data_IF_962728288295
#
_entry.id   IF_962728288295
#
_cell.length_a   1.000
_cell.length_b   1.000
_cell.length_c   1.000
_cell.angle_alpha   90.00
_cell.angle_beta   90.00
_cell.angle_gamma   90.00
#
_symmetry.space_group_name_H-M   'P 1'
#
loop_
_entity.id
_entity.type
_entity.pdbx_description
1 polymer ?
#
# COMPACT_ATOMS: atom_id res chain seq x y z
N UNK A 1 14.02 -16.74 3.42
CA UNK A 1 12.52 -16.14 3.72
C UNK A 1 12.52 -15.07 2.42
N UNK A 2 11.63 -15.23 2.02
CA UNK A 2 11.22 -14.04 1.28
C UNK A 2 11.13 -12.69 1.94
N UNK A 3 11.75 -11.89 1.41
CA UNK A 3 11.85 -10.33 1.69
C UNK A 3 10.32 -9.56 1.80
N UNK A 4 9.89 -9.09 2.85
CA UNK A 4 8.73 -8.08 2.56
C UNK A 4 8.78 -6.82 2.35
N UNK A 5 8.16 -6.12 1.52
CA UNK A 5 7.87 -5.03 1.02
C UNK A 5 6.46 -3.85 1.25
N UNK A 6 6.43 -3.67 2.24
CA UNK A 6 5.01 -2.66 2.27
C UNK A 6 5.25 -1.42 1.61
N UNK A 7 4.14 -1.12 1.00
CA UNK A 7 3.65 -0.29 -0.10
C UNK A 7 2.37 0.74 0.00
N UNK A 8 2.47 2.06 -0.36
CA UNK A 8 2.05 2.74 -0.09
C UNK A 8 1.13 3.41 -1.94
N UNK A 9 0.13 3.62 -1.72
CA UNK A 9 -0.61 4.63 -2.84
C UNK A 9 0.49 4.95 -4.08
N UNK A 10 1.00 5.99 -3.09
CA UNK A 10 1.92 6.56 -4.49
C UNK A 10 2.87 5.79 -5.46
N UNK A 11 3.37 5.16 -4.73
CA UNK A 11 4.35 4.51 -5.34
C UNK A 11 3.60 2.89 -6.32
N UNK A 12 2.26 2.85 -6.22
CA UNK A 12 1.42 1.70 -7.04
C UNK A 12 0.81 3.14 -7.86
N UNK A 13 0.84 3.95 -8.37
CA UNK A 13 0.23 5.12 -9.04
C UNK A 13 1.08 5.33 -10.19
N UNK A 14 2.19 5.27 -9.29
CA UNK A 14 3.28 5.72 -10.40
C UNK A 14 3.65 4.84 -11.43
N UNK A 15 3.94 3.32 -10.99
CA UNK A 15 3.89 2.39 -11.18
C UNK A 15 3.06 2.12 -12.74
N UNK A 16 1.87 2.33 -11.92
CA UNK A 16 0.97 2.11 -13.04
C UNK A 16 1.04 3.05 -14.19
N UNK A 17 0.86 4.15 -13.83
CA UNK A 17 1.18 5.57 -15.06
C UNK A 17 2.79 4.72 -16.11
N UNK A 18 3.82 4.01 -15.18
CA UNK A 18 4.57 3.85 -16.28
C UNK A 18 4.48 2.48 -16.86
N UNK A 19 3.26 1.81 -16.68
CA UNK A 19 2.80 0.91 -17.49
C UNK A 19 3.74 -0.35 -16.65
N UNK A 20 4.69 -0.23 -15.60
CA UNK A 20 5.60 -1.49 -15.21
C UNK A 20 5.28 -1.83 -14.31
N UNK A 21 3.75 -2.07 -13.55
CA UNK A 21 3.12 -2.56 -12.36
C UNK A 21 3.38 -4.13 -12.04
N UNK A 22 2.74 -4.68 -13.61
CA UNK A 22 2.64 -6.43 -13.93
C UNK A 22 4.37 -6.57 -13.32
N UNK A 23 5.57 -5.79 -13.94
CA UNK A 23 6.88 -6.12 -13.59
C UNK A 23 7.23 -6.18 -12.25
N UNK A 24 6.36 -5.37 -11.55
CA UNK A 24 7.25 -5.34 -10.01
C UNK A 24 6.48 -6.43 -9.34
N UNK A 25 5.35 -7.39 -9.76
CA UNK A 25 4.74 -8.31 -9.45
C UNK A 25 5.63 -9.54 -9.75
N UNK A 26 6.38 -9.74 -10.39
CA UNK A 26 7.32 -10.87 -11.07
C UNK A 26 8.50 -10.78 -9.74
N UNK A 27 8.71 -9.99 -9.07
CA UNK A 27 10.20 -9.88 -8.70
C UNK A 27 10.13 -10.77 -7.24
N UNK A 28 10.99 -11.33 -6.53
CA UNK A 28 10.78 -12.51 -5.33
C UNK A 28 10.62 -11.61 -4.14
N UNK A 29 9.82 -10.63 -4.47
CA UNK A 29 9.88 -10.22 -3.02
C UNK A 29 7.91 -10.50 -2.76
N UNK A 30 7.43 -10.65 -1.36
CA UNK A 30 6.21 -10.67 -1.25
C UNK A 30 5.61 -8.62 -0.51
N UNK A 31 4.74 -8.29 -1.57
CA UNK A 31 4.56 -7.37 -1.06
C UNK A 31 2.99 -7.34 -0.67
N UNK A 32 3.05 -6.10 0.67
CA UNK A 32 2.06 -6.06 1.17
C UNK A 32 1.35 -4.16 1.53
N UNK A 33 0.58 -4.26 1.44
CA UNK A 33 -0.24 -2.96 2.08
C UNK A 33 -1.03 -2.70 3.08
N UNK A 34 -1.50 -1.86 3.97
CA UNK A 34 -2.48 -1.87 5.00
C UNK A 34 -3.61 -1.52 4.51
N UNK A 35 -4.86 -1.74 5.50
CA UNK A 35 -6.51 -1.55 4.17
C UNK A 35 -6.87 -0.45 4.01
N UNK A 36 -6.10 0.39 4.72
CA UNK A 36 -5.91 1.73 4.31
C UNK A 36 -5.89 2.31 3.49
N UNK A 37 -4.84 1.78 2.59
CA UNK A 37 -4.41 1.87 1.26
C UNK A 37 -5.30 1.27 0.25
N UNK A 38 -5.60 0.10 0.51
CA UNK A 38 -6.89 -0.33 -0.37
C UNK A 38 -8.03 0.66 -0.56
N UNK A 39 -8.16 1.00 0.98
CA UNK A 39 -9.51 1.79 0.83
C UNK A 39 -9.22 3.18 -0.20
N UNK A 40 -8.15 3.66 -0.03
CA UNK A 40 -8.07 4.81 -0.49
C UNK A 40 -7.64 4.75 -2.43
N UNK A 41 -6.93 3.87 -2.52
CA UNK A 41 -7.37 3.64 -4.20
C UNK A 41 -8.99 2.71 -4.48
N UNK A 42 -9.47 2.52 -3.97
CA UNK A 42 -10.77 1.93 -4.21
C UNK A 42 -11.44 3.24 -4.26
N UNK A 43 -11.54 3.78 -3.14
CA UNK A 43 -11.96 5.43 -3.70
C UNK A 43 -11.38 6.56 -4.72
N UNK A 44 -10.40 6.26 -5.16
CA UNK A 44 -9.66 6.89 -6.20
C UNK A 44 -10.40 6.51 -7.51
N UNK A 45 -9.89 4.83 -7.31
CA UNK A 45 -10.77 4.46 -8.85
C UNK A 45 -12.11 4.66 -9.09
N UNK A 46 -12.86 5.16 -7.95
CA UNK A 46 -14.53 5.39 -8.33
C UNK A 46 -15.02 7.06 -8.58
N UNK A 47 -13.61 7.57 -8.36
CA UNK A 47 -13.44 9.00 -8.54
C UNK A 47 -12.48 9.28 -9.98
N UNK A 48 -12.80 8.05 -11.01
CA UNK A 48 -12.06 7.78 -11.95
C UNK A 48 -10.32 7.90 -12.71
N UNK A 49 -10.28 8.15 -11.63
CA UNK A 49 -8.21 7.66 -11.49
C UNK A 49 -7.77 6.19 -11.71
N UNK A 50 -7.59 5.81 -12.93
CA UNK A 50 -6.55 5.11 -13.31
C UNK A 50 -5.54 4.00 -12.30
N UNK A 51 -6.14 3.76 -11.61
CA UNK A 51 -5.61 2.75 -10.39
C UNK A 51 -6.82 2.07 -9.61
N UNK A 52 -5.71 0.69 -9.42
CA UNK A 52 -6.38 -0.37 -9.03
C UNK A 52 -5.12 -1.21 -7.84
N UNK A 53 -6.07 -2.45 -7.53
CA UNK A 53 -5.23 -3.38 -6.48
C UNK A 53 -4.57 -3.89 -7.14
N UNK A 54 -3.52 -4.77 -7.78
CA UNK A 54 -2.89 -5.84 -8.44
C UNK A 54 -3.05 -6.61 -7.52
N UNK A 55 -3.37 -7.86 -8.31
CA UNK A 55 -3.84 -9.14 -7.85
C UNK A 55 -2.35 -9.79 -7.06
N UNK A 56 -1.16 -9.48 -6.95
CA UNK A 56 -0.07 -10.10 -6.52
C UNK A 56 0.34 -9.08 -4.75
N UNK A 57 -0.62 -7.98 -4.99
CA UNK A 57 -0.47 -7.10 -3.51
C UNK A 57 -1.37 -7.86 -2.89
N UNK A 58 -0.60 -8.28 -1.43
CA UNK A 58 -1.58 -8.65 -0.56
C UNK A 58 -2.00 -7.68 0.35
N UNK A 59 -3.21 -7.47 1.00
CA UNK A 59 -3.95 -6.28 2.14
C UNK A 59 -3.80 -7.07 3.24
N UNK A 60 -2.68 -6.56 3.94
CA UNK A 60 -3.41 -7.04 5.76
C UNK A 60 -4.01 -5.50 6.33
N UNK A 61 -4.38 -6.14 7.91
CA UNK A 61 -4.88 -5.57 8.96
C UNK A 61 -3.54 -5.18 9.67
N UNK A 62 -3.32 -3.81 10.05
CA UNK A 62 -2.74 -4.00 11.19
C UNK A 62 -2.57 -5.00 12.70
N UNK A 63 -2.23 -5.41 12.83
CA UNK A 63 -1.76 -6.47 14.37
C UNK A 63 -2.17 -5.31 15.69
N UNK A 64 -1.42 -3.92 15.66
CA UNK A 64 -1.19 -3.22 16.39
C UNK A 64 -2.08 -1.54 16.52
N UNK A 65 -2.11 -1.16 16.88
CA UNK A 65 -2.87 0.47 17.13
C UNK A 65 -1.10 1.32 16.62
N UNK A 66 -1.69 1.97 15.79
CA UNK A 66 -0.81 3.28 15.30
C UNK A 66 -0.31 4.30 16.62
N UNK A 67 0.62 4.43 16.32
CA UNK A 67 1.78 5.21 17.45
C UNK A 67 0.80 6.76 17.38
N UNK A 68 0.61 7.33 18.67
CA UNK A 68 -0.26 8.45 19.05
C UNK A 68 0.57 9.83 17.73
N UNK A 69 2.13 9.37 17.62
CA UNK A 69 2.70 10.37 17.32
C UNK A 69 2.73 10.95 15.79
N UNK A 70 2.44 9.34 15.16
CA UNK A 70 2.39 8.94 14.01
C UNK A 70 0.88 9.88 13.34
N UNK A 71 -0.23 9.29 14.28
CA UNK A 71 -1.42 9.43 13.90
C UNK A 71 -1.64 11.15 13.98
N UNK A 72 -1.12 11.74 14.32
CA UNK A 72 -1.13 12.85 14.92
C UNK A 72 -0.16 14.24 13.32
N UNK A 73 0.83 13.35 12.74
CA UNK A 73 1.46 14.01 12.21
C UNK A 73 1.59 13.78 10.46
N UNK A 74 1.01 12.66 10.33
CA UNK A 74 0.76 11.62 8.88
C UNK A 74 -0.51 11.35 8.61
N UNK A 75 -1.23 11.40 7.30
CA UNK A 75 -2.55 10.55 7.08
C UNK A 75 -2.52 9.13 7.61
N UNK A 76 -3.93 9.08 7.39
CA UNK A 76 -4.41 7.37 8.10
C UNK A 76 -3.39 7.02 6.78
N UNK A 77 -3.47 6.84 6.14
CA UNK A 77 -2.49 5.67 4.93
C UNK A 77 -1.01 5.68 5.19
N UNK A 78 -0.67 6.89 5.27
CA UNK A 78 0.68 6.78 5.60
C UNK A 78 1.47 6.40 6.81
N UNK A 79 0.48 6.85 7.73
CA UNK A 79 0.79 6.27 9.45
C UNK A 79 0.19 4.53 9.28
N UNK A 80 -0.18 4.32 8.60
CA UNK A 80 -0.62 2.76 9.07
C UNK A 80 0.08 1.70 7.87
N UNK A 81 0.64 2.57 6.51
CA UNK A 81 1.77 2.01 5.95
C UNK A 81 3.25 1.56 7.01
N UNK A 82 3.47 2.91 7.39
CA UNK A 82 4.85 2.77 8.42
C UNK A 82 4.53 2.13 9.75
N UNK A 83 3.42 1.49 10.73
CA UNK A 83 3.04 0.98 11.45
C UNK A 83 2.95 -0.52 11.01
N UNK A 84 2.56 -0.95 9.57
CA UNK A 84 3.14 -2.09 8.96
C UNK A 84 4.18 -2.75 8.98
N UNK A 85 5.00 -1.60 8.44
CA UNK A 85 6.58 -1.72 8.13
C UNK A 85 6.92 -2.14 9.63
N UNK A 86 6.89 -1.61 10.84
CA UNK A 86 7.00 -1.77 11.61
C UNK A 86 6.61 -3.18 12.66
N UNK A 87 5.77 -3.31 12.46
CA UNK A 87 5.19 -5.14 12.67
C UNK A 87 5.91 -6.28 11.92
#
# INVERSE_FOLDING_TARGET
MTERIVTNTSPLLALTKMQILDAIGKLTFEFVCPAEVETEILLGANQGYEVKIPDWLNVLRLSSAVSPLSATSLDVGEAAVIQLALE
#
